data_IF_525031413333
#
_entry.id   IF_525031413333
#
_cell.length_a   1.000
_cell.length_b   1.000
_cell.length_c   1.000
_cell.angle_alpha   90.00
_cell.angle_beta   90.00
_cell.angle_gamma   90.00
#
_symmetry.space_group_name_H-M   'P 1'
#
loop_
_entity.id
_entity.type
_entity.pdbx_description
1 polymer ?
#
# COMPACT_ATOMS: atom_id res chain seq x y z
N UNK A 1 41.44 32.51 18.47
CA UNK A 1 41.90 31.47 17.72
C UNK A 1 39.96 30.87 18.13
N UNK A 2 39.77 30.54 16.91
CA UNK A 2 37.73 30.23 16.94
C UNK A 2 37.25 28.82 17.75
N UNK A 3 35.80 28.58 18.26
CA UNK A 3 35.07 27.97 18.15
C UNK A 3 33.63 28.52 18.16
N UNK A 4 32.81 28.57 17.42
CA UNK A 4 31.51 28.42 17.35
C UNK A 4 30.73 27.96 18.57
N UNK A 5 29.87 28.38 19.01
CA UNK A 5 29.45 27.39 20.44
C UNK A 5 27.60 27.93 19.92
N UNK A 6 27.34 28.32 18.52
CA UNK A 6 25.83 28.88 18.59
C UNK A 6 25.06 28.23 17.27
N UNK A 7 25.15 27.24 16.70
CA UNK A 7 25.22 27.40 15.44
C UNK A 7 24.27 26.16 15.43
N UNK A 8 24.29 24.71 16.20
CA UNK A 8 23.09 23.58 15.34
C UNK A 8 22.66 22.16 16.51
N UNK A 9 21.73 22.61 16.65
CA UNK A 9 21.66 21.34 16.91
C UNK A 9 22.21 20.25 16.68
N UNK A 10 23.12 19.52 17.16
CA UNK A 10 24.10 18.91 16.98
C UNK A 10 23.11 17.56 15.89
N UNK A 11 23.87 17.15 14.08
CA UNK A 11 22.70 16.41 13.43
C UNK A 11 22.91 14.98 13.88
N UNK A 12 23.22 14.64 15.45
CA UNK A 12 23.15 13.27 15.95
C UNK A 12 21.55 13.38 16.63
N UNK A 13 21.26 14.91 17.57
CA UNK A 13 20.23 14.73 17.75
C UNK A 13 18.86 15.51 16.86
N UNK A 14 19.12 15.91 15.92
CA UNK A 14 17.92 15.93 14.85
C UNK A 14 17.59 14.84 14.21
N UNK A 15 18.75 13.54 14.07
CA UNK A 15 18.01 12.60 13.90
C UNK A 15 17.75 11.46 14.80
N UNK A 16 18.09 11.84 15.76
CA UNK A 16 16.97 10.87 16.94
C UNK A 16 15.77 11.82 17.07
N UNK A 17 15.74 13.01 16.92
CA UNK A 17 14.33 13.50 16.49
C UNK A 17 13.27 13.01 15.47
N UNK A 18 14.23 13.33 14.56
CA UNK A 18 13.42 12.36 13.01
C UNK A 18 13.42 10.84 13.33
N UNK A 19 14.25 10.18 13.72
CA UNK A 19 13.64 8.78 13.97
C UNK A 19 12.53 8.57 15.11
N UNK A 20 12.67 9.24 16.48
CA UNK A 20 11.20 9.21 17.06
C UNK A 20 9.80 9.58 16.14
N UNK A 21 9.88 10.58 14.99
CA UNK A 21 8.67 10.75 14.24
C UNK A 21 8.48 9.77 13.37
N UNK A 22 9.53 9.10 13.09
CA UNK A 22 9.48 8.28 11.91
C UNK A 22 9.10 6.87 12.31
N UNK A 23 9.15 6.71 14.01
CA UNK A 23 8.55 5.86 14.76
C UNK A 23 7.28 6.01 14.87
N UNK A 24 6.98 7.27 15.29
CA UNK A 24 5.70 7.24 15.62
C UNK A 24 4.62 7.37 14.57
N UNK A 25 4.92 8.08 12.97
CA UNK A 25 4.43 7.55 11.98
C UNK A 25 4.27 6.59 11.25
N UNK A 26 4.84 5.81 11.70
CA UNK A 26 4.67 4.18 11.24
C UNK A 26 3.90 3.33 12.37
N UNK A 27 3.37 4.07 13.13
CA UNK A 27 1.87 3.74 14.05
C UNK A 27 0.78 4.68 13.51
N UNK A 28 0.94 5.33 12.54
CA UNK A 28 -0.14 6.63 12.56
C UNK A 28 -0.53 6.28 11.37
N UNK A 29 -0.33 4.81 10.61
CA UNK A 29 -0.30 4.60 8.91
C UNK A 29 -2.24 4.47 8.90
N UNK A 30 -2.70 4.86 9.91
CA UNK A 30 -4.58 4.81 10.03
C UNK A 30 -4.42 5.92 9.88
N UNK A 31 -4.35 7.38 10.22
CA UNK A 31 -4.61 8.59 10.31
C UNK A 31 -4.95 8.93 8.54
N UNK A 32 -5.54 9.99 8.59
CA UNK A 32 -6.28 10.91 7.06
C UNK A 32 -4.93 11.64 6.96
N UNK A 33 -4.72 11.31 5.79
CA UNK A 33 -3.20 12.27 4.98
C UNK A 33 -3.15 13.69 6.06
N UNK A 34 -4.35 14.50 6.25
CA UNK A 34 -4.43 15.56 6.74
C UNK A 34 -4.14 15.57 8.18
N UNK A 35 -4.69 14.95 8.49
CA UNK A 35 -4.88 15.08 10.15
C UNK A 35 -3.10 14.56 10.90
N UNK A 36 -2.85 13.12 9.87
CA UNK A 36 -1.47 12.87 9.93
C UNK A 36 -0.25 14.07 10.05
N UNK A 37 -0.34 14.97 8.87
CA UNK A 37 0.36 15.72 8.71
C UNK A 37 0.47 16.85 10.13
N UNK A 38 -0.71 17.21 10.45
CA UNK A 38 -0.78 18.20 11.60
C UNK A 38 -0.45 17.80 12.97
N UNK A 39 -0.83 16.30 13.29
CA UNK A 39 -0.23 15.75 14.30
C UNK A 39 1.48 15.50 14.43
N UNK A 40 1.82 15.25 13.24
CA UNK A 40 3.18 15.36 12.53
C UNK A 40 3.98 16.69 13.48
N UNK A 41 3.37 17.70 12.57
CA UNK A 41 4.15 18.99 13.11
C UNK A 41 3.95 19.35 14.20
N UNK A 42 2.67 19.22 14.95
CA UNK A 42 2.57 19.55 16.42
C UNK A 42 2.99 18.90 17.42
N UNK A 43 3.81 17.47 17.08
CA UNK A 43 4.58 16.50 18.04
C UNK A 43 5.88 17.13 17.49
N UNK A 44 5.99 17.41 16.50
CA UNK A 44 7.50 18.02 16.19
C UNK A 44 8.17 19.08 16.96
N UNK A 45 6.79 20.39 16.75
CA UNK A 45 7.17 21.55 17.77
C UNK A 45 7.02 21.73 19.32
N UNK A 46 6.08 20.41 19.60
CA UNK A 46 6.06 20.28 21.27
C UNK A 46 7.37 19.48 21.83
N UNK A 47 8.49 18.58 20.82
CA UNK A 47 9.07 17.84 21.08
C UNK A 47 10.57 18.89 20.78
N UNK A 48 10.42 19.95 19.96
CA UNK A 48 11.45 20.75 19.84
C UNK A 48 11.78 21.98 20.81
N UNK A 49 10.23 22.15 21.38
CA UNK A 49 10.09 23.25 22.52
C UNK A 49 10.61 22.62 23.75
N UNK A 50 10.32 21.10 24.04
CA UNK A 50 10.89 20.09 25.22
C UNK A 50 12.36 19.78 25.22
N UNK A 51 12.86 20.28 24.01
CA UNK A 51 14.33 19.56 23.99
C UNK A 51 14.84 21.13 24.22
N UNK A 52 14.56 22.10 23.91
CA UNK A 52 15.35 23.19 24.42
C UNK A 52 14.95 23.63 26.10
N UNK A 53 14.10 22.89 26.58
CA UNK A 53 14.08 23.24 27.77
C UNK A 53 14.77 22.32 28.74
N UNK A 54 14.78 20.65 28.07
CA UNK A 54 15.25 19.93 29.58
C UNK A 54 16.41 18.92 28.61
N UNK A 55 16.68 19.26 27.20
CA UNK A 55 17.51 18.54 26.10
C UNK A 55 16.40 17.40 25.37
N UNK A 56 17.04 16.51 23.97
CA UNK A 56 16.68 15.84 23.56
C UNK A 56 16.50 14.54 24.18
N UNK A 57 17.33 13.80 24.46
CA UNK A 57 17.13 12.50 25.42
C UNK A 57 15.67 12.58 26.35
N UNK A 58 16.02 14.08 27.29
CA UNK A 58 14.97 13.72 28.34
C UNK A 58 13.97 14.14 27.93
N UNK A 59 13.20 14.45 26.91
CA UNK A 59 12.29 15.29 25.97
C UNK A 59 11.57 13.88 25.37
N UNK A 60 12.56 13.03 24.62
CA UNK A 60 12.06 11.76 24.24
C UNK A 60 11.67 10.70 25.06
N UNK A 61 12.18 10.83 26.51
CA UNK A 61 11.90 10.02 27.51
C UNK A 61 10.38 10.44 28.47
N UNK A 62 10.64 11.61 27.98
CA UNK A 62 9.33 12.03 28.45
C UNK A 62 7.83 11.85 27.45
N UNK A 63 8.29 11.62 26.25
CA UNK A 63 7.23 11.23 25.19
C UNK A 63 6.78 10.09 25.91
N UNK A 64 7.30 8.78 27.02
CA UNK A 64 6.59 7.94 27.30
C UNK A 64 6.55 6.87 26.13
N UNK A 65 5.59 5.89 26.15
CA UNK A 65 5.56 5.02 24.94
C UNK A 65 4.59 5.52 23.93
N UNK A 66 5.27 5.61 22.70
CA UNK A 66 4.74 5.98 21.72
C UNK A 66 3.94 5.17 21.20
N UNK A 67 3.51 3.65 21.36
CA UNK A 67 2.82 3.31 21.23
C UNK A 67 1.12 3.78 21.89
N UNK A 68 1.36 3.82 23.04
CA UNK A 68 -0.04 4.77 23.87
C UNK A 68 -0.12 5.86 23.55
N UNK A 69 1.03 6.95 22.87
CA UNK A 69 0.45 7.82 22.59
C UNK A 69 -0.44 7.89 21.10
N UNK A 70 0.06 6.84 20.33
CA UNK A 70 -0.28 6.68 18.84
C UNK A 70 -1.74 6.17 19.19
N UNK A 71 -2.05 5.58 20.15
CA UNK A 71 -3.24 4.93 20.71
C UNK A 71 -4.05 5.68 20.94
N UNK A 72 -4.05 6.71 21.77
CA UNK A 72 -4.43 7.83 22.62
C UNK A 72 -5.09 8.94 20.96
N UNK A 73 -3.95 8.79 19.94
CA UNK A 73 -4.74 10.02 18.79
C UNK A 73 -5.13 9.36 18.21
N UNK A 74 -5.55 7.79 17.94
CA UNK A 74 -6.18 7.06 17.11
C UNK A 74 -7.66 6.51 17.84
N UNK A 75 -7.68 6.77 19.06
CA UNK A 75 -8.57 6.82 20.08
C UNK A 75 -9.25 8.47 19.92
N UNK A 76 -8.42 9.48 19.80
CA UNK A 76 -9.14 10.85 20.09
C UNK A 76 -10.01 11.16 18.42
N UNK A 77 -9.13 10.80 17.47
CA UNK A 77 -9.80 10.73 16.25
C UNK A 77 -10.81 10.12 15.67
N UNK A 78 -10.69 9.11 16.41
CA UNK A 78 -11.64 7.57 15.66
C UNK A 78 -13.27 7.47 16.65
N UNK A 79 -12.56 7.87 18.27
CA UNK A 79 -13.66 7.17 19.44
C UNK A 79 -13.44 5.42 19.21
N UNK A 80 -14.16 5.03 20.09
CA UNK A 80 -14.54 3.80 19.97
C UNK A 80 -14.43 2.59 18.86
N UNK A 81 -14.76 3.50 17.86
CA UNK A 81 -15.36 2.55 16.65
C UNK A 81 -13.72 2.30 15.71
N UNK A 82 -12.76 2.83 16.16
CA UNK A 82 -11.54 2.24 15.50
C UNK A 82 -11.61 2.84 13.71
N UNK A 83 -10.37 2.68 13.06
CA UNK A 83 -9.80 3.70 11.69
C UNK A 83 -11.04 2.41 11.32
N UNK A 84 -11.58 3.44 10.20
CA UNK A 84 -12.74 3.15 9.28
C UNK A 84 -11.90 2.41 8.08
N UNK A 85 -12.09 1.06 7.56
CA UNK A 85 -11.55 0.77 6.49
C UNK A 85 -11.68 1.74 5.24
N UNK A 86 -10.51 1.44 4.13
CA UNK A 86 -10.68 2.28 3.38
C UNK A 86 -10.50 2.01 1.98
N UNK A 87 -11.65 2.06 1.63
CA UNK A 87 -12.40 1.01 0.02
C UNK A 87 -11.56 1.33 -1.35
N UNK A 88 -10.92 2.89 -1.32
CA UNK A 88 -10.35 3.82 -1.94
C UNK A 88 -8.74 2.65 -2.02
N UNK A 89 -8.41 2.44 -0.79
CA UNK A 89 -6.66 1.92 -0.79
C UNK A 89 -7.05 -0.14 -1.07
N UNK A 90 -7.82 -0.23 -0.76
CA UNK A 90 -8.34 -1.47 -1.54
C UNK A 90 -8.53 -1.55 -2.73
N UNK A 91 -9.38 -0.63 -3.34
CA UNK A 91 -9.42 -0.53 -5.05
C UNK A 91 -7.91 -0.25 -5.70
N UNK A 92 -6.89 0.56 -5.10
CA UNK A 92 -6.09 0.95 -5.84
C UNK A 92 -5.09 -0.20 -5.96
N UNK A 93 -4.91 -1.42 -4.55
CA UNK A 93 -4.26 -2.58 -4.38
C UNK A 93 -5.12 -3.76 -5.72
N UNK A 94 -5.84 -3.45 -6.17
CA UNK A 94 -6.97 -4.65 -7.04
C UNK A 94 -6.14 -4.12 -8.15
N UNK A 95 -6.17 -2.77 -8.41
CA UNK A 95 -5.96 -2.40 -9.79
C UNK A 95 -4.31 -2.44 -10.10
N UNK A 96 -3.60 -2.10 -9.20
CA UNK A 96 -2.46 -2.73 -8.82
C UNK A 96 -2.29 -4.10 -9.68
N UNK A 97 -2.48 -5.19 -9.26
CA UNK A 97 -2.63 -6.22 -9.16
C UNK A 97 -3.01 -6.79 -10.86
N UNK A 98 -4.07 -5.75 -11.17
CA UNK A 98 -4.21 -6.42 -12.67
C UNK A 98 -3.48 -5.73 -13.82
N UNK A 99 -2.78 -4.41 -13.28
CA UNK A 99 -1.56 -3.60 -13.70
C UNK A 99 -0.33 -4.60 -14.04
N UNK A 100 0.13 -4.89 -13.00
CA UNK A 100 1.04 -6.43 -13.03
C UNK A 100 0.72 -7.24 -13.82
N UNK A 101 -0.22 -8.06 -13.88
CA UNK A 101 -0.80 -9.27 -14.84
C UNK A 101 -0.91 -8.65 -16.27
N UNK A 102 -1.41 -7.23 -16.54
CA UNK A 102 -1.64 -6.90 -17.78
C UNK A 102 0.17 -6.30 -18.44
N UNK A 103 0.72 -6.50 -17.53
CA UNK A 103 2.44 -5.91 -17.94
C UNK A 103 3.01 -7.35 -18.63
N UNK A 104 2.67 -8.44 -17.59
CA UNK A 104 2.72 -9.63 -17.65
C UNK A 104 2.97 -10.31 -19.13
N UNK A 105 1.19 -10.55 -19.23
CA UNK A 105 0.33 -10.67 -20.45
C UNK A 105 0.61 -9.68 -21.76
N UNK A 106 1.32 -8.50 -21.61
CA UNK A 106 1.87 -8.04 -23.00
C UNK A 106 2.98 -8.49 -23.45
N UNK A 107 3.93 -8.18 -22.10
CA UNK A 107 4.96 -8.30 -22.53
C UNK A 107 5.41 -10.52 -22.95
N UNK A 108 4.86 -10.74 -22.71
CA UNK A 108 4.52 -12.11 -22.69
C UNK A 108 4.12 -12.41 -24.35
N UNK A 109 3.05 -12.08 -24.90
CA UNK A 109 2.51 -11.68 -26.25
C UNK A 109 3.48 -10.83 -26.97
N UNK A 110 3.88 -9.86 -26.79
CA UNK A 110 5.07 -9.46 -27.39
C UNK A 110 6.24 -10.31 -28.25
N UNK A 111 6.66 -10.87 -26.39
CA UNK A 111 8.03 -11.83 -27.09
C UNK A 111 7.71 -12.96 -27.79
N UNK A 112 6.48 -13.32 -28.08
CA UNK A 112 5.82 -14.78 -28.92
C UNK A 112 5.46 -14.11 -30.27
N UNK A 113 4.96 -12.89 -30.32
CA UNK A 113 4.80 -12.70 -31.52
C UNK A 113 6.50 -12.65 -32.25
N UNK A 114 7.27 -11.34 -30.92
CA UNK A 114 8.42 -11.27 -32.09
C UNK A 114 9.38 -12.76 -32.47
N UNK A 115 9.39 -13.65 -31.53
CA UNK A 115 9.80 -15.26 -31.67
C UNK A 115 8.90 -15.76 -32.62
N UNK A 116 8.10 -15.63 -33.36
CA UNK A 116 6.94 -16.14 -34.76
C UNK A 116 7.75 -15.13 -35.97
N UNK A 117 7.88 -13.93 -36.11
CA UNK A 117 8.40 -12.93 -36.82
C UNK A 117 9.77 -13.49 -37.35
N UNK A 118 10.89 -13.67 -36.16
CA UNK A 118 11.95 -13.93 -36.55
C UNK A 118 12.35 -15.45 -36.76
N UNK A 119 11.29 -16.18 -36.48
CA UNK A 119 11.69 -17.38 -37.76
C UNK A 119 10.57 -17.12 -39.02
N UNK A 120 9.91 -16.79 -39.07
CA UNK A 120 8.92 -16.92 -40.44
C UNK A 120 8.42 -15.22 -40.43
N UNK A 121 9.08 -13.93 -41.02
CA UNK A 121 8.72 -13.15 -41.13
C UNK A 121 7.22 -11.95 -41.42
N UNK A 122 6.88 -12.86 -42.76
CA UNK A 122 5.34 -12.74 -43.14
C UNK A 122 4.68 -14.20 -42.79
N UNK A 123 4.91 -14.54 -41.49
CA UNK A 123 4.06 -15.03 -40.77
C UNK A 123 2.09 -15.22 -41.13
N UNK A 124 1.87 -15.85 -41.77
CA UNK A 124 0.28 -15.77 -41.83
C UNK A 124 -0.46 -17.22 -41.03
N UNK A 125 -1.64 -16.63 -40.69
CA UNK A 125 -2.30 -17.93 -40.16
C UNK A 125 -2.35 -18.09 -39.14
N UNK A 126 -3.04 -18.93 -38.04
CA UNK A 126 -3.40 -19.05 -36.27
C UNK A 126 -1.82 -19.15 -35.72
N UNK A 127 -1.81 -18.61 -34.27
CA UNK A 127 -0.78 -18.67 -33.84
C UNK A 127 -1.34 -19.16 -32.22
N UNK A 128 -1.03 -20.08 -31.69
CA UNK A 128 -1.33 -20.67 -30.53
C UNK A 128 -0.47 -20.41 -29.32
N UNK A 129 -0.59 -18.96 -28.56
CA UNK A 129 -0.08 -18.48 -27.69
C UNK A 129 -0.64 -19.16 -26.29
N UNK A 130 0.45 -19.89 -25.47
CA UNK A 130 -0.01 -20.53 -24.57
C UNK A 130 -0.34 -20.00 -23.04
N UNK A 131 0.03 -18.67 -23.11
CA UNK A 131 -0.34 -17.40 -21.91
C UNK A 131 1.08 -17.61 -21.36
N UNK A 132 0.65 -16.79 -19.97
CA UNK A 132 1.41 -16.91 -18.51
C UNK A 132 1.03 -17.57 -17.60
N UNK A 133 1.78 -18.69 -17.08
CA UNK A 133 1.57 -19.82 -16.12
C UNK A 133 0.80 -19.24 -15.09
N UNK A 134 -0.61 -19.00 -14.42
CA UNK A 134 -1.27 -18.31 -13.33
C UNK A 134 -1.26 -17.11 -13.46
N UNK A 135 -1.25 -16.60 -14.97
CA UNK A 135 -1.75 -15.20 -15.01
C UNK A 135 -2.82 -14.87 -16.01
N UNK A 136 -2.71 -15.20 -17.29
CA UNK A 136 -3.66 -15.26 -18.44
C UNK A 136 -3.72 -16.71 -19.32
N UNK A 137 -4.77 -17.16 -19.84
CA UNK A 137 -4.80 -18.27 -20.26
C UNK A 137 -4.49 -18.27 -21.98
N UNK A 138 -4.74 -19.38 -22.71
CA UNK A 138 -4.17 -19.13 -23.86
C UNK A 138 -4.82 -18.49 -24.66
N UNK A 139 -4.40 -17.85 -26.04
CA UNK A 139 -4.86 -17.15 -26.84
C UNK A 139 -4.48 -17.51 -28.38
N UNK A 140 -5.57 -17.63 -29.31
CA UNK A 140 -5.13 -17.56 -30.47
C UNK A 140 -4.81 -16.55 -31.10
N UNK A 141 -3.99 -16.10 -32.02
CA UNK A 141 -3.36 -14.94 -33.03
C UNK A 141 -3.30 -15.53 -34.16
N UNK A 142 -4.20 -14.60 -35.02
CA UNK A 142 -3.84 -14.55 -36.27
C UNK A 142 -3.31 -13.69 -36.62
N UNK A 143 -1.94 -14.27 -37.43
CA UNK A 143 -1.88 -13.08 -38.08
C UNK A 143 -1.41 -13.00 -39.37
N UNK A 144 -0.98 -11.89 -40.44
CA UNK A 144 -1.56 -12.10 -41.87
C UNK A 144 -0.58 -10.61 -42.42
N UNK A 145 0.40 -11.75 -43.11
CA UNK A 145 1.77 -10.69 -43.65
C UNK A 145 2.67 -10.19 -42.11
N UNK A 146 2.63 -11.43 -41.07
CA UNK A 146 3.61 -10.64 -39.97
C UNK A 146 2.91 -9.59 -39.31
N UNK A 147 1.68 -9.06 -39.46
CA UNK A 147 0.57 -8.47 -38.40
C UNK A 147 -0.12 -9.03 -37.50
N UNK A 148 -0.79 -8.74 -36.82
CA UNK A 148 -1.37 -8.98 -35.83
C UNK A 148 -2.95 -8.97 -36.46
N UNK A 149 -3.43 -9.61 -36.75
CA UNK A 149 -4.78 -9.06 -37.33
C UNK A 149 -6.33 -9.35 -36.07
N UNK A 150 -5.92 -10.51 -35.87
CA UNK A 150 -7.29 -11.10 -34.71
C UNK A 150 -6.33 -11.68 -33.50
N UNK A 151 -7.26 -11.75 -32.06
CA UNK A 151 -6.58 -12.17 -31.06
C UNK A 151 -7.77 -12.94 -30.37
N UNK A 152 -8.17 -14.30 -30.08
CA UNK A 152 -9.13 -14.38 -29.37
C UNK A 152 -8.85 -14.79 -28.37
N UNK A 153 -9.44 -15.01 -27.12
CA UNK A 153 -8.95 -16.11 -25.71
C UNK A 153 -7.96 -15.13 -25.11
N UNK A 154 -7.47 -15.36 -24.29
CA UNK A 154 -6.89 -15.25 -23.62
C UNK A 154 -7.21 -14.09 -22.36
N UNK A 155 -8.45 -15.33 -21.30
CA UNK A 155 -8.83 -15.07 -20.57
C UNK A 155 -7.92 -14.65 -18.93
N UNK A 156 -7.85 -13.99 -18.44
CA UNK A 156 -7.53 -14.44 -16.69
C UNK A 156 -7.71 -15.05 -15.87
N UNK A 157 -7.24 -15.88 -15.74
CA UNK A 157 -7.16 -16.94 -14.64
C UNK A 157 -7.57 -16.85 -13.59
N UNK A 158 -8.58 -17.87 -13.29
CA UNK A 158 -8.92 -18.00 -11.64
C UNK A 158 -8.40 -17.44 -10.47
N UNK A 159 -7.04 -17.88 -10.61
CA UNK A 159 -6.02 -17.01 -9.47
C UNK A 159 -5.95 -15.95 -9.24
N UNK A 160 -5.80 -14.92 -10.84
CA UNK A 160 -5.63 -13.84 -10.81
C UNK A 160 -6.49 -12.71 -10.01
N UNK A 161 -7.68 -13.47 -10.08
CA UNK A 161 -9.32 -12.56 -9.66
C UNK A 161 -9.25 -13.36 -7.76
N UNK A 162 -8.60 -14.44 -7.62
CA UNK A 162 -8.24 -14.76 -6.54
C UNK A 162 -7.78 -13.65 -5.51
N UNK A 163 -6.20 -13.70 -6.29
CA UNK A 163 -5.39 -12.52 -5.63
C UNK A 163 -5.84 -11.16 -5.38
N UNK A 164 -6.81 -10.96 -6.62
CA UNK A 164 -7.33 -9.31 -6.57
C UNK A 164 -8.07 -9.29 -5.40
N UNK A 165 -8.84 -9.91 -5.28
CA UNK A 165 -9.96 -10.26 -3.82
C UNK A 165 -9.24 -10.16 -2.46
N UNK A 166 -7.62 -10.91 -2.62
CA UNK A 166 -7.02 -10.91 -1.53
C UNK A 166 -6.41 -9.51 -1.12
N UNK A 167 -5.92 -9.07 -2.58
CA UNK A 167 -5.46 -7.53 -2.24
C UNK A 167 -6.56 -7.05 -2.24
N UNK A 168 -7.46 -6.84 -2.69
CA UNK A 168 -9.00 -5.78 -2.19
C UNK A 168 -8.67 -5.30 -0.56
N UNK A 169 -8.88 -6.99 -0.13
CA UNK A 169 -9.38 -7.12 1.02
C UNK A 169 -8.01 -6.45 2.26
N UNK A 170 -7.14 -6.80 1.97
CA UNK A 170 -5.95 -6.86 2.63
C UNK A 170 -5.36 -5.30 2.28
N UNK A 171 -5.67 -4.57 1.15
CA UNK A 171 -5.17 -3.27 0.92
C UNK A 171 -6.65 -2.09 1.57
N UNK A 172 -7.60 -2.89 1.41
CA UNK A 172 -8.74 -2.32 1.87
C UNK A 172 -9.22 -2.09 3.64
N UNK A 173 -8.19 -3.63 4.03
CA UNK A 173 -8.34 -3.64 5.79
C UNK A 173 -9.83 -4.21 5.97
N UNK A 174 -10.32 -4.84 4.89
CA UNK A 174 -11.94 -5.62 5.63
C UNK A 174 -11.95 -5.76 6.51
N UNK A 175 -11.32 -6.79 6.90
CA UNK A 175 -10.93 -7.38 8.35
C UNK A 175 -10.90 -6.72 9.29
N UNK A 176 -10.95 -5.18 9.34
CA UNK A 176 -11.22 -4.32 10.64
C UNK A 176 -13.07 -4.38 10.43
N UNK A 177 -13.72 -4.36 9.66
CA UNK A 177 -15.36 -4.65 10.05
C UNK A 177 -15.45 -5.38 10.78
N UNK A 178 -15.02 -6.69 10.76
CA UNK A 178 -15.61 -7.98 11.66
C UNK A 178 -15.90 -7.94 13.35
N UNK A 179 -14.81 -7.17 13.98
CA UNK A 179 -15.17 -6.69 15.08
C UNK A 179 -16.65 -6.06 16.10
N UNK A 180 -16.97 -5.03 14.25
CA UNK A 180 -18.10 -4.31 14.76
C UNK A 180 -19.27 -5.11 14.13
N UNK A 181 -19.04 -5.78 13.36
CA UNK A 181 -20.00 -6.67 13.11
C UNK A 181 -20.55 -7.74 14.29
N UNK A 182 -19.32 -8.35 14.67
CA UNK A 182 -19.83 -9.46 15.57
C UNK A 182 -20.71 -8.43 17.03
N UNK A 183 -20.34 -7.45 17.58
CA UNK A 183 -20.82 -6.26 18.33
C UNK A 183 -22.32 -5.95 18.33
N UNK A 184 -22.76 -6.05 17.02
CA UNK A 184 -23.80 -5.37 16.29
C UNK A 184 -25.10 -6.70 16.80
N UNK A 185 -24.36 -8.19 15.98
CA UNK A 185 -25.09 -8.93 16.52
C UNK A 185 -25.28 -9.50 17.65
N UNK A 186 -24.23 -9.17 18.55
CA UNK A 186 -24.54 -9.91 20.08
C UNK A 186 -25.37 -8.91 21.05
N UNK A 187 -25.32 -7.95 20.21
CA UNK A 187 -26.22 -6.66 20.59
C UNK A 187 -27.92 -7.13 20.32
N UNK A 188 -28.05 -7.47 18.88
CA UNK A 188 -29.05 -7.93 18.40
C UNK A 188 -30.10 -9.43 18.69
N UNK A 189 -28.92 -9.87 19.77
CA UNK A 189 -29.75 -10.94 20.61
C UNK A 189 -31.18 -10.81 21.50
N UNK A 190 -32.33 -11.32 20.97
CA UNK A 190 -33.25 -10.62 22.51
C UNK A 190 -32.97 -11.76 23.29
N UNK A 191 -33.06 -10.91 24.12
CA UNK A 191 -33.21 -11.96 25.80
C UNK A 191 -34.22 -12.54 26.15
N UNK A 192 -34.27 -13.46 25.92
CA UNK A 192 -35.69 -14.65 26.33
C UNK A 192 -34.98 -14.55 28.26
#
# INVERSE_FOLDING_TARGET
MNRTSDSELALGDRLRIERAVWTLDSHLDNLPLRSKRAKRRETRANLHAAAADVGTAEAIRRLGNLRTLAAGYLAAEYGEHGPRPSYTMGAIWLIMVHVIAGLLAVAGKAAFITGVRAAKPHATGDFHWPGVRYVINEATITLRDGATSATVGGSWTPLVYLVSVIAFVVGGQLWRLLPQWQRRYSQAAPQE
#
